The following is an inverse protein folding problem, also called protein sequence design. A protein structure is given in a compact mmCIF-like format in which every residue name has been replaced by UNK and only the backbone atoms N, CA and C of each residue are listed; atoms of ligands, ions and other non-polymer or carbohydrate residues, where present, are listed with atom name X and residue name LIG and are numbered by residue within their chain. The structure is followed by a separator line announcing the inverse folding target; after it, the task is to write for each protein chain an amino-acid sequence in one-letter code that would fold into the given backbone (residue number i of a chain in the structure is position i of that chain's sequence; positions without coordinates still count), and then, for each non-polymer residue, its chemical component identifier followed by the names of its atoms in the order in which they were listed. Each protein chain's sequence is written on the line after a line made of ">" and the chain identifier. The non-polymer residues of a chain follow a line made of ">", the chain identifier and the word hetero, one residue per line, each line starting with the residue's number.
data_IF_424202033235
#
_entry.id   IF_424202033235
#
_cell.length_a   1.000
_cell.length_b   1.000
_cell.length_c   1.000
_cell.angle_alpha   90.00
_cell.angle_beta   90.00
_cell.angle_gamma   90.00
#
_symmetry.space_group_name_H-M   'P 1'
#
loop_
_entity.id
_entity.type
_entity.pdbx_description
1 polymer ?
#
# COMPACT_ATOMS: atom_id res chain seq x y z
N UNK A 1 2.08 -3.17 13.57
CA UNK A 1 2.28 -2.67 12.46
C UNK A 1 2.32 -3.39 11.16
N UNK A 2 1.92 -3.21 10.25
CA UNK A 2 1.72 -3.49 8.61
C UNK A 2 2.74 -3.54 8.10
N UNK A 3 3.62 -5.05 7.35
CA UNK A 3 4.37 -4.46 6.77
C UNK A 3 4.29 -4.90 5.21
N UNK A 4 4.86 -4.26 4.63
CA UNK A 4 5.07 -3.91 3.22
C UNK A 4 6.43 -4.11 2.06
N UNK A 5 6.45 -4.67 1.03
CA UNK A 5 7.12 -4.95 0.68
C UNK A 5 8.39 -6.41 0.01
N UNK A 6 9.34 -6.44 -0.39
CA UNK A 6 9.77 -7.86 -0.26
C UNK A 6 11.03 -7.93 0.06
N UNK A 7 11.23 -9.35 0.01
CA UNK A 7 13.26 -9.51 0.47
C UNK A 7 13.91 -8.69 -0.38
N UNK A 8 14.06 -8.45 -1.43
CA UNK A 8 15.03 -8.10 -2.64
C UNK A 8 15.04 -6.56 -2.58
N UNK A 9 13.53 -5.62 -2.19
CA UNK A 9 13.77 -4.43 -2.34
C UNK A 9 13.36 -4.17 -1.60
N UNK A 10 13.35 -4.75 -0.46
CA UNK A 10 13.60 -4.69 1.41
C UNK A 10 12.18 -4.50 1.68
N UNK A 11 11.89 -3.64 2.74
CA UNK A 11 10.48 -3.77 3.92
C UNK A 11 10.09 -2.09 4.36
N UNK A 12 9.02 -1.48 3.77
CA UNK A 12 7.82 -0.44 4.85
C UNK A 12 6.96 -1.04 5.75
N UNK A 13 7.40 -0.86 7.27
CA UNK A 13 6.29 -1.06 7.91
C UNK A 13 5.31 0.26 8.64
N UNK A 14 4.39 -0.14 8.55
CA UNK A 14 3.30 1.34 8.68
C UNK A 14 2.57 0.84 9.93
N UNK A 15 2.83 1.79 10.63
CA UNK A 15 2.16 1.88 12.17
C UNK A 15 0.61 2.49 11.84
N UNK A 16 -0.62 1.26 12.28
CA UNK A 16 -2.26 1.60 12.18
C UNK A 16 -2.58 2.97 12.99
N UNK A 17 -1.54 3.02 14.21
CA UNK A 17 -1.70 3.57 15.34
C UNK A 17 -1.42 5.28 15.63
N UNK A 18 -0.19 5.55 14.74
CA UNK A 18 0.41 6.75 14.59
C UNK A 18 0.65 7.50 13.16
N UNK A 19 0.18 6.09 12.19
CA UNK A 19 0.07 6.73 11.17
C UNK A 19 1.62 6.99 10.64
N UNK A 20 2.94 6.67 11.57
CA UNK A 20 4.33 6.52 11.09
C UNK A 20 4.74 5.54 10.16
N UNK A 21 5.68 5.79 9.49
CA UNK A 21 6.10 4.86 8.39
C UNK A 21 8.09 4.65 8.93
N UNK A 22 7.99 3.00 9.39
CA UNK A 22 9.60 2.45 8.88
C UNK A 22 9.85 2.44 8.05
N UNK A 23 11.10 2.88 7.30
CA UNK A 23 11.27 2.55 5.65
C UNK A 23 12.94 2.04 5.86
N UNK A 24 13.04 0.73 5.62
CA UNK A 24 14.56 -0.13 5.58
C UNK A 24 15.37 0.29 4.40
N UNK A 25 16.47 0.74 4.92
CA UNK A 25 17.84 1.64 3.69
C UNK A 25 17.48 0.44 2.53
N UNK A 26 17.38 -0.60 1.90
CA UNK A 26 16.84 -1.08 1.04
C UNK A 26 15.64 -0.57 -0.05
N UNK A 27 14.87 -0.70 0.84
CA UNK A 27 13.63 -0.58 0.40
C UNK A 27 13.85 1.88 0.18
N UNK A 28 14.16 2.71 0.83
CA UNK A 28 14.71 3.43 0.40
C UNK A 28 15.42 3.91 -0.52
N UNK A 29 16.28 2.49 -1.10
CA UNK A 29 17.09 2.82 -2.23
C UNK A 29 16.54 2.24 -3.50
N UNK A 30 15.69 1.67 -3.32
CA UNK A 30 14.62 0.89 -4.37
C UNK A 30 13.50 2.01 -4.67
N UNK A 31 13.26 2.68 -3.67
CA UNK A 31 11.81 3.76 -4.35
C UNK A 31 12.23 5.04 -4.62
N UNK A 32 13.51 5.88 -3.57
CA UNK A 32 13.25 6.96 -3.37
C UNK A 32 14.74 7.71 -4.74
N UNK A 33 14.43 8.82 -5.52
CA UNK A 33 15.55 8.71 -6.16
C UNK A 33 16.74 9.84 -5.23
N UNK A 34 17.85 9.36 -6.04
CA UNK A 34 19.26 9.03 -5.14
C UNK A 34 19.48 10.73 -4.64
N UNK A 35 19.24 11.67 -4.77
CA UNK A 35 19.59 13.08 -4.66
C UNK A 35 18.59 13.43 -2.98
N UNK A 36 17.40 12.55 -2.91
CA UNK A 36 16.29 12.70 -2.12
C UNK A 36 16.93 11.92 -0.76
N UNK A 37 17.51 10.67 -1.11
CA UNK A 37 17.94 10.14 -0.02
C UNK A 37 19.24 10.35 0.20
N UNK A 38 19.98 10.88 -0.16
CA UNK A 38 21.47 11.53 0.09
C UNK A 38 21.28 12.82 0.81
N UNK A 39 20.41 13.32 1.25
CA UNK A 39 19.55 14.99 1.74
C UNK A 39 19.22 13.99 2.83
N UNK A 40 18.22 13.24 2.40
CA UNK A 40 17.66 12.65 4.10
C UNK A 40 19.15 11.96 4.60
N UNK A 41 19.98 10.83 4.30
CA UNK A 41 21.28 10.56 5.10
C UNK A 41 22.18 11.84 5.45
N UNK A 42 22.28 12.24 4.79
CA UNK A 42 23.04 13.68 5.01
C UNK A 42 22.37 14.44 6.69
N UNK A 43 21.38 14.92 6.68
CA UNK A 43 20.33 15.52 7.85
C UNK A 43 20.19 14.19 8.82
N UNK A 44 20.65 12.91 8.90
CA UNK A 44 20.81 12.33 9.87
C UNK A 44 21.60 12.20 10.38
N UNK A 45 22.93 11.81 9.60
CA UNK A 45 24.20 11.88 9.71
C UNK A 45 25.10 13.34 10.72
N UNK A 46 23.98 14.59 10.35
CA UNK A 46 24.47 15.92 10.85
C UNK A 46 23.56 16.19 12.12
N UNK A 47 22.68 15.28 12.24
CA UNK A 47 21.47 15.33 12.84
C UNK A 47 21.66 15.51 14.75
N UNK A 48 21.16 15.40 15.56
CA UNK A 48 21.07 14.77 17.53
C UNK A 48 20.61 13.41 17.28
N UNK A 49 21.07 12.92 18.47
CA UNK A 49 20.49 11.61 18.87
C UNK A 49 18.69 11.76 19.28
N UNK A 50 17.88 11.30 18.48
CA UNK A 50 16.85 10.95 18.98
C UNK A 50 16.47 10.40 20.26
N UNK A 51 16.90 10.15 21.13
CA UNK A 51 16.99 9.70 23.10
C UNK A 51 16.51 8.35 22.85
N UNK A 52 16.13 7.33 21.53
CA UNK A 52 15.70 6.08 21.73
C UNK A 52 16.48 5.08 20.39
N UNK A 53 15.99 4.17 20.52
CA UNK A 53 17.02 2.97 20.30
C UNK A 53 15.80 2.59 18.78
N UNK A 54 16.66 2.24 17.58
CA UNK A 54 16.03 1.28 16.49
C UNK A 54 15.53 0.02 16.46
N UNK A 55 14.08 -0.08 16.41
CA UNK A 55 13.34 -1.38 16.78
C UNK A 55 13.67 -2.19 15.73
N UNK A 56 14.57 -1.75 14.53
CA UNK A 56 15.19 -3.49 13.79
C UNK A 56 16.24 -3.91 14.30
N UNK A 57 17.44 -2.85 14.46
CA UNK A 57 18.67 -3.29 15.03
C UNK A 57 19.00 -2.73 15.96
N UNK A 58 19.12 -2.25 16.83
CA UNK A 58 18.46 -1.43 18.62
C UNK A 58 20.04 -0.82 18.50
N UNK A 59 20.41 -0.27 17.24
CA UNK A 59 21.45 1.21 16.94
C UNK A 59 20.99 2.26 17.34
N UNK A 60 21.19 3.04 17.57
CA UNK A 60 20.84 4.80 17.90
C UNK A 60 20.38 5.69 16.26
N UNK A 61 19.37 5.60 17.00
CA UNK A 61 18.22 6.91 16.09
C UNK A 61 18.88 8.48 16.56
N UNK A 62 18.75 9.48 15.41
CA UNK A 62 19.31 10.40 15.33
C UNK A 62 18.08 11.03 14.19
N UNK A 63 17.48 12.68 14.89
CA UNK A 63 16.71 12.95 14.05
C UNK A 63 17.61 14.29 13.70
N UNK A 64 16.90 14.70 12.30
CA UNK A 64 17.51 16.26 11.48
C UNK A 64 17.00 16.34 10.92
N UNK A 65 16.83 18.00 10.51
CA UNK A 65 16.27 18.47 9.70
C UNK A 65 16.41 18.37 8.40
N UNK A 66 15.37 18.34 7.29
CA UNK A 66 15.45 18.16 5.88
C UNK A 66 14.64 18.96 5.23
N UNK A 67 14.87 20.14 4.35
CA UNK A 67 14.22 20.84 3.40
C UNK A 67 13.75 19.78 2.51
N UNK A 68 12.74 20.96 2.19
CA UNK A 68 11.23 19.88 1.25
C UNK A 68 11.34 21.11 0.54
N UNK A 69 10.59 20.41 -1.03
CA UNK A 69 10.72 21.84 -2.08
C UNK A 69 9.39 22.24 -1.84
N UNK A 70 8.64 22.73 -0.77
CA UNK A 70 7.74 23.90 -0.16
C UNK A 70 8.68 24.76 0.77
N UNK A 71 9.47 24.52 0.68
CA UNK A 71 10.25 25.58 1.57
C UNK A 71 9.98 25.76 3.56
N UNK A 72 9.56 23.98 3.31
CA UNK A 72 9.36 23.58 4.98
C UNK A 72 10.38 22.65 5.33
N UNK A 73 10.61 22.56 6.46
CA UNK A 73 11.81 21.23 6.94
C UNK A 73 10.59 20.48 7.86
N UNK A 74 11.00 18.82 7.37
CA UNK A 74 10.67 18.07 8.35
C UNK A 74 11.83 17.38 9.08
N UNK A 75 11.59 17.01 10.13
CA UNK A 75 12.53 16.51 11.10
C UNK A 75 12.41 14.88 10.79
N UNK A 76 13.21 14.25 10.15
CA UNK A 76 13.55 12.49 9.34
C UNK A 76 14.52 12.23 10.90
N UNK A 77 14.24 10.83 11.41
CA UNK A 77 14.99 10.12 12.43
C UNK A 77 15.42 8.99 11.18
N UNK A 78 16.56 8.04 11.58
CA UNK A 78 17.21 7.79 10.75
C UNK A 78 18.58 6.99 11.85
N UNK A 79 18.46 5.35 11.72
CA UNK A 79 19.60 4.69 12.05
C UNK A 79 20.73 4.70 11.72
N UNK A 80 21.70 5.02 12.16
CA UNK A 80 23.55 4.83 11.78
C UNK A 80 23.88 3.93 11.50
N UNK A 81 22.91 2.59 12.33
CA UNK A 81 23.91 1.67 12.37
C UNK A 81 23.05 0.64 11.01
N UNK A 82 21.57 0.68 10.42
CA UNK A 82 21.31 -0.14 9.73
C UNK A 82 20.55 1.23 8.67
N UNK A 83 21.13 2.16 8.54
CA UNK A 83 20.15 2.96 7.57
C UNK A 83 18.82 3.37 7.20
N UNK A 84 17.84 2.50 7.86
CA UNK A 84 16.48 2.67 8.68
C UNK A 84 16.21 3.91 8.64
N UNK A 85 14.99 5.05 8.49
CA UNK A 85 14.33 6.09 8.68
C UNK A 85 13.21 5.36 8.94
N UNK A 86 12.60 6.43 10.17
CA UNK A 86 11.43 6.60 10.78
C UNK A 86 10.99 8.11 10.17
N UNK A 87 9.54 7.68 9.72
CA UNK A 87 8.99 8.89 9.21
C UNK A 87 7.60 9.30 9.95
N UNK A 88 7.27 9.98 10.66
CA UNK A 88 6.09 10.67 11.46
C UNK A 88 4.95 10.25 10.49
N UNK A 89 3.38 11.01 10.39
CA UNK A 89 2.56 11.06 9.75
C UNK A 89 2.50 12.33 8.73
N UNK A 90 2.62 11.96 7.51
CA UNK A 90 2.50 12.26 6.47
C UNK A 90 3.98 13.32 6.16
N UNK A 91 4.99 12.83 7.00
CA UNK A 91 6.36 13.38 6.70
C UNK A 91 7.48 12.89 5.30
N UNK A 92 6.41 11.80 5.33
CA UNK A 92 7.31 11.02 3.59
C UNK A 92 6.52 11.98 2.57
N UNK A 93 5.95 12.47 2.46
CA UNK A 93 4.84 12.66 1.51
C UNK A 93 5.20 13.92 0.53
N UNK A 94 6.28 14.79 1.01
CA UNK A 94 7.08 15.39 0.34
C UNK A 94 7.94 15.19 -0.22
N UNK A 95 8.51 13.82 0.22
CA UNK A 95 9.76 12.87 -0.53
C UNK A 95 9.02 12.45 -1.59
N UNK A 96 8.24 12.22 -1.78
CA UNK A 96 7.35 10.96 -2.69
C UNK A 96 6.16 11.80 -3.36
N UNK A 97 6.66 12.23 -4.27
CA UNK A 97 5.57 12.96 -5.29
C UNK A 97 5.16 12.19 -6.42
N UNK A 98 5.59 11.09 -6.20
CA UNK A 98 5.30 9.88 -7.25
C UNK A 98 4.60 8.31 -6.41
N UNK A 99 4.97 8.74 -4.88
CA UNK A 99 4.08 7.85 -4.16
C UNK A 99 2.41 7.83 -4.40
N UNK A 100 2.23 8.91 -4.98
CA UNK A 100 0.40 9.13 -5.22
C UNK A 100 0.01 8.44 -6.22
N UNK A 101 1.02 7.42 -7.18
CA UNK A 101 0.50 6.70 -8.05
C UNK A 101 0.80 5.26 -7.26
N UNK A 102 1.83 4.79 -6.22
CA UNK A 102 2.13 3.30 -5.58
C UNK A 102 1.52 3.42 -4.15
N UNK A 103 1.09 4.25 -3.81
CA UNK A 103 -0.67 4.16 -2.88
C UNK A 103 -1.20 3.05 -3.14
N UNK A 104 -1.67 1.93 -2.63
CA UNK A 104 -2.61 0.82 -3.79
C UNK A 104 -3.83 2.03 -4.25
N UNK A 105 -4.35 2.46 -5.30
CA UNK A 105 -5.49 3.21 -5.46
C UNK A 105 -6.55 2.21 -4.49
N UNK A 106 -7.27 3.13 -3.27
CA UNK A 106 -8.24 3.22 -2.31
C UNK A 106 -8.77 1.97 -2.68
N UNK A 107 -8.44 0.59 -2.06
CA UNK A 107 -9.14 -0.56 -2.01
C UNK A 107 -10.30 0.18 -2.22
N UNK A 108 -11.24 -0.07 -3.13
CA UNK A 108 -12.32 0.08 -3.21
C UNK A 108 -13.21 -1.09 -2.63
N UNK A 109 -13.40 -0.85 -1.53
CA UNK A 109 -14.14 -1.50 -0.14
C UNK A 109 -15.52 -1.52 -1.14
N UNK A 110 -15.66 -2.95 -2.23
CA UNK A 110 -16.59 -3.33 -2.85
C UNK A 110 -18.07 -3.41 -1.71
N UNK A 111 -18.78 -2.47 -1.56
CA UNK A 111 -19.66 -2.51 -0.88
C UNK A 111 -20.50 -3.18 -0.72
N UNK A 112 -21.14 -4.18 0.47
CA UNK A 112 -21.76 -5.32 0.44
C UNK A 112 -22.72 -4.95 -0.76
N UNK A 113 -23.41 -4.18 -1.03
CA UNK A 113 -24.79 -3.61 -2.34
C UNK A 113 -23.81 -4.18 -3.54
N UNK A 114 -22.42 -4.43 -4.35
CA UNK A 114 -21.37 -4.16 -5.57
C UNK A 114 -21.41 -6.05 -5.50
N UNK A 115 -21.59 -6.50 -3.98
CA UNK A 115 -21.18 -7.67 -4.44
C UNK A 115 -22.82 -8.58 -4.54
N UNK A 116 -23.70 -7.73 -4.29
CA UNK A 116 -24.86 -8.18 -4.68
C UNK A 116 -25.37 -8.22 -5.90
N UNK A 117 -25.22 -7.41 -6.09
CA UNK A 117 -25.33 -6.65 -8.01
C UNK A 117 -24.41 -7.90 -8.53
N UNK A 118 -23.23 -7.99 -8.81
CA UNK A 118 -22.71 -9.00 -8.98
C UNK A 118 -23.21 -10.62 -8.96
N UNK A 119 -23.73 -10.84 -7.91
CA UNK A 119 -24.82 -11.87 -7.49
C UNK A 119 -25.69 -12.10 -8.79
N UNK A 120 -26.66 -10.92 -8.79
CA UNK A 120 -27.85 -10.99 -9.32
C UNK A 120 -27.49 -11.01 -11.05
N UNK A 121 -26.52 -10.75 -11.49
CA UNK A 121 -26.31 -11.07 -12.70
C UNK A 121 -25.89 -12.17 -13.01
N UNK A 122 -25.74 -12.86 -12.20
CA UNK A 122 -25.18 -14.61 -12.47
C UNK A 122 -26.30 -15.17 -12.24
N UNK A 123 -27.43 -14.75 -11.80
CA UNK A 123 -28.99 -15.75 -11.61
C UNK A 123 -29.57 -15.30 -12.91
N UNK A 124 -29.49 -14.17 -13.04
CA UNK A 124 -30.31 -13.36 -14.57
C UNK A 124 -29.73 -14.16 -15.96
N UNK A 125 -28.45 -15.01 -15.76
CA UNK A 125 -27.68 -15.79 -16.93
C UNK A 125 -28.92 -16.96 -16.55
N UNK A 126 -28.62 -17.88 -15.86
CA UNK A 126 -29.27 -18.81 -15.17
C UNK A 126 -30.55 -19.62 -16.12
N UNK A 127 -31.09 -18.22 -16.13
CA UNK A 127 -32.99 -18.55 -16.54
C UNK A 127 -33.42 -18.58 -18.33
N UNK A 128 -32.16 -18.35 -18.94
CA UNK A 128 -32.31 -18.36 -20.33
C UNK A 128 -32.51 -19.43 -21.58
N UNK A 129 -32.33 -20.16 -20.62
CA UNK A 129 -32.04 -21.87 -21.40
C UNK A 129 -33.30 -23.02 -21.36
N UNK A 130 -33.84 -23.08 -20.39
CA UNK A 130 -35.17 -23.42 -20.28
C UNK A 130 -36.67 -23.36 -21.00
N UNK A 131 -36.42 -22.67 -22.26
CA UNK A 131 -38.01 -22.44 -22.46
C UNK A 131 -37.52 -23.18 -24.30
N UNK A 132 -37.89 -24.00 -24.02
CA UNK A 132 -37.93 -25.03 -25.36
C UNK A 132 -38.03 -26.48 -25.66
N UNK A 133 -39.23 -27.31 -25.02
CA UNK A 133 -39.78 -28.35 -25.30
C UNK A 133 -41.64 -28.24 -25.61
N UNK A 134 -41.05 -27.94 -26.99
CA UNK A 134 -42.67 -28.51 -28.22
C UNK A 134 -43.27 -29.53 -27.27
N UNK A 135 -44.40 -29.34 -27.14
CA UNK A 135 -44.94 -31.29 -27.14
C UNK A 135 -45.31 -31.63 -28.51
N UNK A 136 -44.94 -32.36 -29.18
CA UNK A 136 -45.26 -33.55 -30.10
C UNK A 136 -46.47 -33.79 -29.61
N UNK A 137 -47.20 -33.63 -30.64
CA UNK A 137 -48.70 -34.31 -30.81
C UNK A 137 -48.98 -35.41 -31.10
N UNK A 138 -49.29 -36.70 -30.18
CA UNK A 138 -49.54 -38.18 -30.68
C UNK A 138 -51.07 -38.03 -31.31
N UNK A 139 -50.91 -37.80 -32.63
CA UNK A 139 -52.27 -38.25 -33.60
C UNK A 139 -52.27 -39.95 -33.16
N UNK A 140 -53.19 -40.37 -32.39
CA UNK A 140 -54.06 -41.17 -32.54
C UNK A 140 -55.14 -41.68 -33.69
N UNK A 141 -54.70 -42.64 -34.70
CA UNK A 141 -55.43 -43.13 -35.46
C UNK A 141 -56.42 -44.66 -34.94
N UNK A 142 -57.62 -44.61 -34.47
CA UNK A 142 -58.61 -45.65 -34.17
C UNK A 142 -59.23 -46.26 -35.23
N UNK A 143 -58.85 -47.49 -36.05
CA UNK A 143 -59.60 -48.08 -37.14
C UNK A 143 -59.97 -49.47 -36.76
N UNK A 144 -60.78 -49.65 -36.42
CA UNK A 144 -61.32 -51.26 -36.54
C UNK A 144 -60.48 -52.22 -35.93
#
# INVERSE_FOLDING_TARGET
>A
MSAQGDVVKGFMHYCGYCFGILASDRWLNANLRQTVLRNLRKAVFEGTSAGYRCPTCQGEVVSGPVSTNNASSVDVDGCLKCGSMWFDNREMEPFFPQIQDVLPEKVQVKTLGDRILGLASYFSMGRAKNDTLDPETTSTDSEE
#
